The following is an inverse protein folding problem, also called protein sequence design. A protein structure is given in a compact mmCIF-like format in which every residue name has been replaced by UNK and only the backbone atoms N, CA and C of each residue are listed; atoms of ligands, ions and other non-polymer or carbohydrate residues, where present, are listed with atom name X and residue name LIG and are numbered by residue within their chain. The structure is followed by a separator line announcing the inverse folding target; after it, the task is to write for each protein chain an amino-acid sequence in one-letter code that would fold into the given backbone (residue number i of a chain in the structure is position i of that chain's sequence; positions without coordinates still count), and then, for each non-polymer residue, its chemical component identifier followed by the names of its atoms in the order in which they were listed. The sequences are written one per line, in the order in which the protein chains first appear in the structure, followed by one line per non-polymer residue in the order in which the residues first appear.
data_IF_737616940494
#
_entry.id   IF_737616940494
#
_cell.length_a   1.000
_cell.length_b   1.000
_cell.length_c   1.000
_cell.angle_alpha   90.00
_cell.angle_beta   90.00
_cell.angle_gamma   90.00
#
_symmetry.space_group_name_H-M   'P 1'
#
loop_
_entity.id
_entity.type
_entity.pdbx_description
1 polymer ?
#
# COMPACT_ATOMS: atom_id res chain seq x y z
N UNK A 1 -21.99 6.52 15.58
CA UNK A 1 -22.59 5.61 14.59
C UNK A 1 -22.03 5.79 13.20
N UNK A 2 -22.67 6.56 12.63
CA UNK A 2 -22.21 7.35 11.43
C UNK A 2 -20.91 7.83 10.92
N UNK A 3 -19.93 8.24 11.14
CA UNK A 3 -18.83 8.99 11.69
C UNK A 3 -17.89 7.63 11.31
N UNK A 4 -18.18 6.94 12.59
CA UNK A 4 -17.39 5.51 11.81
C UNK A 4 -17.26 4.61 11.02
N UNK A 5 -18.90 4.64 9.96
CA UNK A 5 -18.62 3.90 9.07
C UNK A 5 -18.29 4.56 8.07
N UNK A 6 -18.06 6.34 7.89
CA UNK A 6 -17.64 6.82 7.09
C UNK A 6 -15.70 6.74 6.93
N UNK A 7 -15.34 6.57 8.25
CA UNK A 7 -14.01 6.84 8.47
C UNK A 7 -13.78 4.93 7.91
N UNK A 8 -14.48 3.94 8.39
CA UNK A 8 -13.75 2.90 7.49
C UNK A 8 -13.93 2.52 6.28
N UNK A 9 -15.26 3.31 5.74
CA UNK A 9 -15.17 3.21 4.28
C UNK A 9 -13.90 4.11 3.96
N UNK A 10 -13.76 5.17 4.19
CA UNK A 10 -12.54 6.38 3.29
C UNK A 10 -11.57 5.46 3.42
N UNK A 11 -11.30 4.90 4.46
CA UNK A 11 -9.97 3.97 4.51
C UNK A 11 -9.97 2.42 3.78
N UNK A 12 -10.74 1.86 3.78
CA UNK A 12 -10.92 0.55 2.82
C UNK A 12 -11.18 1.04 1.69
N UNK A 13 -11.71 2.18 0.80
CA UNK A 13 -11.21 3.21 -0.57
C UNK A 13 -10.39 3.10 -1.21
N UNK A 14 -9.08 4.26 -0.19
CA UNK A 14 -7.92 4.47 -0.20
C UNK A 14 -7.00 3.17 -0.58
N UNK A 15 -7.03 2.02 0.57
CA UNK A 15 -6.63 0.92 0.78
C UNK A 15 -6.84 -0.08 -0.76
N UNK A 16 -8.07 -0.18 -1.04
CA UNK A 16 -8.26 -0.78 -2.03
C UNK A 16 -8.22 -0.12 -3.69
N UNK A 17 -7.92 1.27 -3.57
CA UNK A 17 -6.92 1.74 -4.72
C UNK A 17 -5.72 1.78 -4.72
N UNK A 18 -4.85 1.40 -3.65
CA UNK A 18 -3.76 1.15 -3.64
C UNK A 18 -3.53 -0.08 -4.06
N UNK A 19 -3.96 -1.33 -3.47
CA UNK A 19 -4.28 -2.38 -4.59
C UNK A 19 -4.51 -2.34 -5.99
N UNK A 20 -5.34 -2.05 -6.29
CA UNK A 20 -5.71 -1.80 -7.55
C UNK A 20 -4.43 -1.23 -8.52
N UNK A 21 -3.75 -0.15 -7.88
CA UNK A 21 -2.25 0.25 -8.20
C UNK A 21 -1.41 -0.64 -8.69
N UNK A 22 -1.12 -0.95 -7.12
CA UNK A 22 -0.13 -2.23 -6.93
C UNK A 22 -0.42 -3.58 -7.83
N UNK A 23 -1.51 -3.99 -8.30
CA UNK A 23 -1.78 -5.22 -8.90
C UNK A 23 -1.69 -4.51 -10.50
N UNK A 24 -1.81 -3.23 -11.03
CA UNK A 24 -1.54 -2.41 -12.49
C UNK A 24 0.13 -2.52 -12.67
N UNK A 25 0.72 -2.17 -11.45
CA UNK A 25 2.17 -1.79 -11.91
C UNK A 25 2.87 -3.21 -11.70
N UNK A 26 2.04 -4.58 -10.98
CA UNK A 26 2.66 -5.83 -11.06
C UNK A 26 2.99 -6.15 -12.30
N UNK A 27 1.42 -6.38 -13.00
CA UNK A 27 0.99 -6.39 -14.66
C UNK A 27 1.97 -5.69 -15.31
N UNK A 28 2.24 -4.50 -15.32
CA UNK A 28 3.02 -3.68 -16.32
C UNK A 28 4.52 -4.16 -16.35
N UNK A 29 5.21 -4.34 -14.70
CA UNK A 29 6.50 -5.06 -14.60
C UNK A 29 6.53 -5.98 -15.38
N UNK A 30 6.07 -7.24 -14.78
CA UNK A 30 5.49 -8.50 -15.24
C UNK A 30 6.01 -8.38 -17.10
N UNK A 31 4.92 -7.48 -18.11
CA UNK A 31 5.29 -7.19 -19.61
C UNK A 31 6.78 -6.71 -19.77
N UNK A 32 7.08 -6.21 -18.94
CA UNK A 32 8.63 -5.52 -19.57
C UNK A 32 9.59 -6.94 -18.89
N UNK A 33 9.42 -7.47 -17.84
CA UNK A 33 9.65 -8.95 -17.83
C UNK A 33 9.79 -9.55 -19.21
N UNK A 34 8.65 -9.96 -19.10
CA UNK A 34 8.70 -10.88 -20.59
C UNK A 34 8.77 -10.38 -21.80
N UNK A 35 8.80 -9.08 -22.43
CA UNK A 35 9.71 -8.62 -23.28
C UNK A 35 11.21 -8.90 -23.46
N UNK A 36 12.08 -8.44 -21.80
CA UNK A 36 13.67 -8.74 -22.24
C UNK A 36 13.98 -10.07 -21.97
N UNK A 37 13.29 -10.82 -21.46
CA UNK A 37 13.78 -12.56 -21.18
C UNK A 37 13.23 -13.15 -22.59
N UNK A 38 12.33 -13.18 -23.26
CA UNK A 38 11.18 -13.52 -24.26
C UNK A 38 12.43 -13.93 -25.50
N UNK A 39 13.34 -13.22 -26.07
CA UNK A 39 14.97 -13.56 -26.82
C UNK A 39 15.25 -14.90 -26.30
N UNK A 40 15.50 -15.30 -25.09
CA UNK A 40 16.15 -16.06 -24.80
C UNK A 40 15.41 -17.63 -25.20
N UNK A 41 14.27 -18.16 -25.13
CA UNK A 41 13.59 -18.93 -25.54
C UNK A 41 13.30 -19.13 -26.91
N UNK A 42 13.82 -18.17 -27.57
CA UNK A 42 13.67 -18.01 -28.80
C UNK A 42 14.90 -18.37 -29.58
N UNK A 43 16.20 -17.90 -29.16
CA UNK A 43 17.39 -17.59 -30.23
C UNK A 43 18.01 -18.90 -28.86
N UNK A 44 18.35 -19.53 -28.00
CA UNK A 44 19.76 -20.36 -27.37
C UNK A 44 18.48 -21.27 -26.73
N UNK A 45 17.06 -22.10 -27.40
CA UNK A 45 16.57 -22.92 -26.79
C UNK A 45 16.16 -24.15 -27.70
N UNK A 46 16.95 -25.39 -27.75
CA UNK A 46 16.09 -26.31 -28.87
C UNK A 46 14.83 -26.35 -28.57
N UNK A 47 14.14 -27.29 -30.33
CA UNK A 47 12.87 -27.47 -30.04
C UNK A 47 11.92 -28.05 -29.07
N UNK A 48 12.75 -29.33 -28.65
CA UNK A 48 12.19 -29.81 -27.09
C UNK A 48 12.21 -29.02 -25.69
N UNK A 49 13.18 -28.29 -26.25
CA UNK A 49 13.41 -27.51 -24.74
C UNK A 49 12.39 -26.35 -24.82
N UNK A 50 11.86 -25.89 -25.82
CA UNK A 50 10.65 -24.55 -26.73
C UNK A 50 9.92 -25.15 -25.95
N UNK A 51 9.56 -26.42 -26.31
CA UNK A 51 8.11 -27.09 -25.94
C UNK A 51 7.88 -27.13 -24.78
N UNK A 52 9.14 -27.60 -23.69
CA UNK A 52 8.93 -27.85 -22.51
C UNK A 52 8.82 -26.77 -21.58
N UNK A 53 9.27 -25.69 -21.79
CA UNK A 53 9.45 -24.34 -20.96
C UNK A 53 8.09 -23.50 -21.77
N UNK A 54 7.36 -23.40 -22.54
CA UNK A 54 6.19 -23.39 -22.63
C UNK A 54 4.95 -23.91 -22.19
N UNK A 55 5.12 -25.38 -22.21
CA UNK A 55 4.10 -25.65 -21.73
C UNK A 55 4.39 -26.20 -19.80
N UNK A 56 5.16 -25.74 -19.50
CA UNK A 56 5.46 -25.54 -17.76
C UNK A 56 5.25 -24.27 -17.60
N UNK A 57 5.54 -23.03 -18.62
CA UNK A 57 5.30 -21.81 -18.69
C UNK A 57 3.55 -21.32 -18.25
N UNK A 58 2.96 -22.19 -19.06
CA UNK A 58 1.30 -22.35 -19.38
C UNK A 58 0.96 -23.57 -17.91
N UNK A 59 1.53 -24.08 -17.03
CA UNK A 59 1.12 -25.03 -16.19
C UNK A 59 1.63 -24.32 -14.37
N UNK A 60 2.42 -23.37 -14.88
CA UNK A 60 2.76 -22.13 -13.39
C UNK A 60 2.05 -21.20 -13.51
N UNK A 61 1.27 -20.47 -14.85
CA UNK A 61 0.95 -19.66 -14.41
C UNK A 61 -0.35 -19.17 -13.74
N UNK A 62 -1.30 -20.23 -13.00
CA UNK A 62 -2.23 -19.93 -12.55
C UNK A 62 -1.82 -19.42 -11.50
N UNK A 63 -0.92 -20.67 -10.51
CA UNK A 63 0.15 -20.26 -9.37
C UNK A 63 0.64 -18.85 -9.07
N UNK A 64 1.45 -18.67 -10.24
CA UNK A 64 2.11 -17.01 -10.36
C UNK A 64 1.22 -15.94 -10.02
N UNK A 65 0.02 -16.31 -10.68
CA UNK A 65 -1.25 -15.47 -10.43
C UNK A 65 -1.89 -14.96 -9.29
N UNK A 66 -2.08 -16.00 -8.98
CA UNK A 66 -2.35 -16.00 -7.67
C UNK A 66 -1.35 -15.50 -6.65
N UNK A 67 0.20 -15.80 -6.49
CA UNK A 67 1.37 -15.53 -5.50
C UNK A 67 1.36 -13.94 -6.00
N UNK A 68 1.03 -13.51 -6.88
CA UNK A 68 1.32 -12.33 -7.20
C UNK A 68 -0.20 -11.23 -7.24
N UNK A 69 -1.01 -11.88 -7.30
CA UNK A 69 -2.90 -10.81 -7.69
C UNK A 69 -3.88 -11.87 -6.93
N UNK A 70 -3.48 -12.70 -6.01
CA UNK A 70 -4.66 -13.07 -4.74
C UNK A 70 -4.87 -12.22 -3.73
N UNK A 71 -6.10 -12.13 -3.77
CA UNK A 71 -6.46 -11.03 -2.54
C UNK A 71 -6.50 -11.34 -1.25
N UNK A 72 -5.70 -12.04 -0.75
CA UNK A 72 -5.69 -12.37 0.81
C UNK A 72 -4.36 -13.10 1.25
N UNK A 73 -3.42 -13.35 0.04
CA UNK A 73 -1.94 -13.45 0.51
C UNK A 73 -1.41 -13.44 -0.69
N UNK A 74 -1.52 -12.50 -1.62
CA UNK A 74 -1.04 -12.22 -2.96
C UNK A 74 0.28 -11.13 -3.18
N UNK A 75 1.29 -10.80 -3.70
CA UNK A 75 2.48 -10.39 -3.52
C UNK A 75 1.60 -8.61 -3.41
N UNK A 76 0.78 -8.02 -4.59
CA UNK A 76 0.24 -6.81 -5.03
C UNK A 76 -0.94 -6.49 -3.38
N UNK A 77 -1.26 -7.64 -2.40
CA UNK A 77 -1.79 -7.38 -1.46
C UNK A 77 -1.12 -7.03 -0.66
N UNK A 78 -0.41 -7.54 -0.12
CA UNK A 78 0.93 -7.64 1.14
C UNK A 78 1.53 -5.80 0.76
N UNK A 79 1.85 -5.69 -0.45
CA UNK A 79 2.31 -4.35 -1.05
C UNK A 79 1.83 -3.25 -0.64
N UNK A 80 0.02 -3.37 -1.08
CA UNK A 80 -0.89 -2.34 -0.68
C UNK A 80 -0.72 -2.48 0.93
N UNK A 81 -1.16 -3.33 1.81
CA UNK A 81 -1.10 -3.26 2.97
C UNK A 81 0.18 -2.64 3.67
N UNK A 82 1.51 -2.44 3.22
CA UNK A 82 2.76 -2.05 3.98
C UNK A 82 2.71 -0.58 3.44
N UNK A 83 2.47 -0.23 1.77
CA UNK A 83 1.98 1.33 1.55
C UNK A 83 1.25 1.95 1.98
N UNK A 84 -0.34 1.55 2.74
CA UNK A 84 -1.11 2.04 3.28
C UNK A 84 -0.56 2.10 4.80
N UNK A 85 0.14 1.03 5.43
CA UNK A 85 0.33 1.30 6.88
C UNK A 85 1.70 2.59 6.61
N UNK A 86 2.47 2.89 5.99
CA UNK A 86 3.37 3.73 5.32
C UNK A 86 2.90 4.78 5.49
N UNK A 87 1.69 5.43 4.66
CA UNK A 87 1.65 6.73 4.25
C UNK A 87 0.74 6.87 5.44
N UNK A 88 -0.56 6.09 5.82
CA UNK A 88 -1.44 6.79 7.17
C UNK A 88 -0.12 7.14 8.30
N UNK A 89 0.82 6.38 8.68
CA UNK A 89 1.76 6.76 9.74
C UNK A 89 2.05 7.74 9.85
N UNK A 90 2.36 8.43 8.78
CA UNK A 90 3.11 9.80 8.52
C UNK A 90 2.40 10.88 8.57
N UNK A 91 1.01 10.38 9.28
CA UNK A 91 0.03 11.79 9.30
C UNK A 91 0.29 11.87 11.09
N UNK A 92 0.25 11.30 11.34
CA UNK A 92 0.59 11.43 13.30
C UNK A 92 1.96 11.68 13.34
N UNK A 93 3.22 11.65 13.02
CA UNK A 93 4.27 11.93 12.98
C UNK A 93 4.04 13.81 12.97
N UNK A 94 3.12 14.64 12.37
CA UNK A 94 2.73 16.14 12.95
C UNK A 94 3.03 16.02 14.29
N UNK A 95 1.87 15.04 15.03
CA UNK A 95 2.28 15.61 16.67
C UNK A 95 3.99 15.38 17.07
N UNK A 96 4.35 14.95 16.45
CA UNK A 96 5.92 13.85 17.17
C UNK A 96 6.95 15.66 16.49
N UNK A 97 6.39 15.99 15.50
CA UNK A 97 7.17 17.19 15.18
C UNK A 97 7.29 18.29 16.08
N UNK A 98 5.86 18.94 16.53
CA UNK A 98 5.38 19.86 17.09
C UNK A 98 5.67 19.46 18.82
N UNK A 99 6.01 18.34 19.09
CA UNK A 99 5.96 18.47 20.79
C UNK A 99 8.11 18.08 20.41
N UNK A 100 8.85 17.87 19.53
CA UNK A 100 9.89 18.01 19.34
C UNK A 100 10.62 19.37 19.18
N UNK A 101 9.52 20.52 18.71
CA UNK A 101 10.13 21.67 18.41
C UNK A 101 9.39 22.66 19.90
N UNK A 102 8.36 22.22 20.52
CA UNK A 102 8.45 22.59 22.01
C UNK A 102 9.37 21.93 22.55
N UNK A 103 10.72 20.92 22.55
CA UNK A 103 11.62 20.40 23.28
C UNK A 103 13.34 21.68 23.16
N UNK A 104 12.84 21.83 21.52
CA UNK A 104 13.85 22.56 21.02
C UNK A 104 13.77 24.45 21.78
N UNK A 105 12.51 25.00 21.36
CA UNK A 105 12.34 25.89 22.21
C UNK A 105 12.48 26.64 23.75
N UNK A 106 12.42 25.32 24.44
CA UNK A 106 12.55 25.33 25.95
C UNK A 106 14.36 24.62 26.11
N UNK A 107 14.76 24.15 25.00
CA UNK A 107 16.72 24.01 25.54
C UNK A 107 16.50 22.92 26.08
N UNK A 108 15.57 21.70 26.28
CA UNK A 108 15.60 20.63 26.89
C UNK A 108 16.24 19.68 25.92
N UNK A 109 17.00 18.69 26.87
CA UNK A 109 18.25 17.53 26.41
C UNK A 109 17.10 16.44 25.61
N UNK A 110 17.46 15.99 24.54
CA UNK A 110 16.60 15.53 23.91
C UNK A 110 17.64 13.49 23.90
N UNK A 111 17.70 12.44 24.61
CA UNK A 111 18.37 11.72 24.11
C UNK A 111 17.72 11.35 23.28
N UNK A 112 18.29 9.68 22.60
CA UNK A 112 17.97 9.08 21.49
C UNK A 112 16.54 8.33 21.79
N UNK A 113 16.67 7.99 23.17
CA UNK A 113 15.39 6.92 23.67
C UNK A 113 14.15 8.20 23.63
N UNK A 114 13.77 9.11 24.46
CA UNK A 114 12.79 10.05 24.54
C UNK A 114 12.49 10.66 22.68
N UNK A 115 13.12 10.94 21.48
CA UNK A 115 13.06 10.78 20.45
C UNK A 115 12.85 9.64 19.89
N UNK A 116 12.87 7.90 20.10
CA UNK A 116 12.12 7.78 19.74
C UNK A 116 11.09 7.17 20.30
N UNK A 117 10.76 7.53 21.74
CA UNK A 117 8.73 7.81 22.24
C UNK A 117 8.19 8.74 21.84
N UNK A 118 9.03 9.77 21.31
CA UNK A 118 7.59 11.07 20.91
C UNK A 118 7.20 10.92 19.71
N UNK A 119 8.24 9.88 18.75
CA UNK A 119 7.49 9.01 17.28
C UNK A 119 6.75 8.07 17.40
N UNK A 120 7.28 7.27 18.57
CA UNK A 120 6.14 6.12 18.14
C UNK A 120 4.78 6.10 19.40
N UNK A 121 5.21 6.65 20.00
CA UNK A 121 3.72 6.86 20.72
C UNK A 121 2.59 7.63 20.15
N UNK A 122 2.49 8.88 19.05
CA UNK A 122 1.83 9.15 18.68
C UNK A 122 1.05 8.35 17.08
N UNK A 123 2.32 7.79 16.19
CA UNK A 123 2.19 6.59 15.04
C UNK A 123 1.48 5.54 15.64
N UNK A 124 2.08 5.08 17.06
CA UNK A 124 0.95 3.58 17.87
C UNK A 124 -0.60 3.54 17.89
N UNK A 125 -0.90 4.90 19.05
CA UNK A 125 -2.33 5.35 19.40
C UNK A 125 -2.80 5.90 17.92
N UNK A 126 -2.49 6.65 17.30
CA UNK A 126 -3.50 6.43 15.87
C UNK A 126 -3.59 5.45 14.82
N UNK A 127 -2.26 4.73 14.99
CA UNK A 127 -2.75 3.58 13.97
C UNK A 127 -3.88 2.30 14.32
N UNK A 128 -4.01 2.41 16.24
CA UNK A 128 -4.75 1.45 16.71
C UNK A 128 -6.47 1.61 15.73
N UNK A 129 -6.98 2.72 15.82
CA UNK A 129 -8.44 2.64 15.12
C UNK A 129 -8.09 2.43 13.20
N UNK A 130 -7.10 2.79 12.20
CA UNK A 130 -7.05 2.62 11.32
C UNK A 130 -6.83 1.06 11.19
N UNK A 131 -5.88 -0.12 12.07
CA UNK A 131 -5.90 -1.06 11.82
C UNK A 131 -7.35 -1.93 11.85
N UNK A 132 -8.06 -1.40 12.75
CA UNK A 132 -9.43 -2.10 13.37
C UNK A 132 -10.30 -1.45 12.21
N UNK A 133 -10.27 -0.72 11.39
CA UNK A 133 -10.72 -0.05 10.30
C UNK A 133 -10.80 -1.29 9.12
N UNK A 134 -9.53 -1.38 8.77
CA UNK A 134 -9.08 -1.83 7.31
C UNK A 134 -8.95 -3.23 7.71
N UNK A 135 -8.09 -3.70 9.06
CA UNK A 135 -7.62 -4.83 8.40
C UNK A 135 -8.05 -5.83 9.72
N UNK A 136 -8.42 -5.26 10.98
CA UNK A 136 -9.65 -6.53 11.48
C UNK A 136 -10.25 -7.74 11.14
N UNK A 137 -10.00 -8.61 11.64
CA UNK A 137 -10.96 -9.73 10.83
C UNK A 137 -11.06 -9.94 9.50
N UNK A 138 -9.99 -9.37 8.30
CA UNK A 138 -9.96 -9.08 7.16
C UNK A 138 -11.27 -8.40 6.79
N UNK A 139 -12.11 -7.42 7.63
CA UNK A 139 -12.68 -6.13 6.86
C UNK A 139 -12.63 -5.79 5.22
N UNK A 140 -11.65 -5.53 5.07
CA UNK A 140 -11.23 -4.96 3.74
C UNK A 140 -11.22 -5.90 3.14
N UNK A 141 -11.64 -7.02 2.58
CA UNK A 141 -12.45 -8.22 1.82
C UNK A 141 -13.54 -7.72 1.53
N UNK A 142 -14.89 -7.30 2.78
CA UNK A 142 -15.84 -7.42 2.38
C UNK A 142 -16.03 -5.99 1.92
N UNK A 143 -15.29 -4.76 1.69
CA UNK A 143 -15.40 -3.52 1.20
C UNK A 143 -14.87 -3.69 -0.19
N UNK A 144 -14.18 -4.76 -0.59
CA UNK A 144 -13.86 -4.67 -1.74
C UNK A 144 -14.31 -5.47 -2.84
N UNK A 145 -15.25 -6.42 -2.08
CA UNK A 145 -16.31 -7.11 -2.43
C UNK A 145 -17.12 -5.96 -2.88
N UNK A 146 -17.44 -4.88 -2.46
CA UNK A 146 -18.55 -3.73 -2.73
C UNK A 146 -17.51 -2.85 -3.32
N UNK A 147 -16.49 -2.74 -3.63
CA UNK A 147 -15.68 -1.75 -4.17
C UNK A 147 -15.71 -2.46 -5.86
N UNK A 148 -15.56 -3.80 -5.88
CA UNK A 148 -15.58 -4.32 -7.17
C UNK A 148 -17.03 -3.87 -8.30
N UNK A 149 -18.24 -3.98 -7.42
CA UNK A 149 -19.77 -3.80 -7.95
C UNK A 149 -19.49 -2.07 -8.66
N UNK A 150 -18.89 -1.22 -8.39
CA UNK A 150 -18.86 0.49 -8.42
C UNK A 150 -18.72 0.44 -9.78
N UNK A 151 -19.22 2.10 -10.01
CA UNK A 151 -18.84 2.27 -11.58
C UNK A 151 -17.61 2.68 -11.68
N UNK A 152 -17.28 3.26 -12.60
CA UNK A 152 -16.07 3.97 -13.29
C UNK A 152 -15.96 5.48 -12.54
N UNK A 153 -16.94 6.06 -12.65
CA UNK A 153 -16.62 7.35 -11.80
C UNK A 153 -16.36 7.03 -11.14
N UNK A 154 -16.76 6.01 -10.04
CA UNK A 154 -16.71 6.24 -8.09
C UNK A 154 -15.17 5.66 -8.24
N UNK A 155 -14.36 4.61 -9.49
CA UNK A 155 -13.21 4.31 -9.27
C UNK A 155 -12.15 5.59 -9.51
N UNK A 156 -12.57 6.14 -10.63
CA UNK A 156 -11.92 7.41 -10.60
C UNK A 156 -11.43 8.86 -9.76
N UNK A 157 -13.21 8.61 -9.10
CA UNK A 157 -12.97 9.49 -7.62
C UNK A 157 -11.96 9.15 -6.99
N UNK A 158 -12.31 7.84 -6.50
CA UNK A 158 -11.38 7.25 -5.43
C UNK A 158 -10.06 7.05 -5.79
N UNK A 159 -9.59 7.20 -6.72
CA UNK A 159 -7.84 7.23 -7.56
C UNK A 159 -7.47 8.46 -7.15
N UNK A 160 -8.26 9.53 -7.54
CA UNK A 160 -7.77 10.97 -7.17
C UNK A 160 -7.63 10.98 -6.18
N UNK A 161 -8.76 10.63 -4.89
CA UNK A 161 -8.24 10.47 -3.45
C UNK A 161 -7.44 10.02 -2.75
N UNK A 162 -6.85 9.08 -3.19
CA UNK A 162 -5.98 7.64 -2.25
C UNK A 162 -4.64 8.34 -2.76
N UNK A 163 -4.56 9.41 -4.33
CA UNK A 163 -3.19 10.13 -5.11
C UNK A 163 -3.39 11.10 -3.84
N UNK A 164 -4.37 12.12 -3.81
CA UNK A 164 -4.12 13.18 -2.55
C UNK A 164 -4.02 12.61 -1.33
N UNK A 165 -4.03 11.44 -1.16
CA UNK A 165 -4.16 11.08 0.54
C UNK A 165 -2.50 10.85 0.43
N UNK A 166 -1.90 10.19 -0.54
CA UNK A 166 -0.44 9.78 -0.51
C UNK A 166 0.39 11.23 -0.44
N UNK A 167 -0.30 12.08 -1.75
CA UNK A 167 0.82 13.52 -1.96
C UNK A 167 0.16 14.44 -0.11
N UNK A 168 -0.94 14.04 0.37
CA UNK A 168 -0.79 14.69 1.92
C UNK A 168 0.14 14.13 2.32
N UNK A 169 0.07 12.69 2.60
CA UNK A 169 1.39 12.12 3.97
C UNK A 169 2.55 13.06 3.43
N UNK A 170 2.92 12.50 1.93
CA UNK A 170 4.09 13.18 2.14
C UNK A 170 4.47 14.57 2.36
N UNK A 171 3.67 15.57 1.89
CA UNK A 171 3.47 17.21 2.36
C UNK A 171 3.79 17.19 4.13
N UNK A 172 2.74 16.36 4.65
CA UNK A 172 3.14 16.37 6.29
C UNK A 172 4.58 15.98 6.83
N UNK A 173 5.18 14.98 6.03
CA UNK A 173 6.04 14.77 6.27
C UNK A 173 7.28 15.83 6.13
N UNK A 174 6.92 16.94 5.43
CA UNK A 174 8.10 18.05 4.87
C UNK A 174 7.51 19.65 5.64
N UNK A 175 6.17 19.03 5.64
CA UNK A 175 5.70 20.31 6.97
C UNK A 175 6.66 20.07 7.72
N UNK A 176 6.54 19.03 8.94
CA UNK A 176 7.00 18.83 9.89
C UNK A 176 8.34 19.19 10.34
N UNK A 177 9.15 18.92 8.97
CA UNK A 177 10.16 19.59 9.33
C UNK A 177 10.63 21.26 9.19
N UNK A 178 9.91 21.74 8.72
CA UNK A 178 10.32 22.90 8.59
C UNK A 178 9.31 23.80 9.85
N UNK A 179 8.59 23.33 10.27
CA UNK A 179 8.19 23.70 11.70
C UNK A 179 9.12 23.48 13.15
#
# INVERSE_FOLDING_TARGET
MMYKHKFEYFLNAVHYCMWLFERKFGFFIGKIVDFFFSPIPKFLFTKNMKKRYYDNMRKSQPQLDELFYGKKSGFSIGLAHHNFGAFYSIYPCIFSFFIEGLFIKYNVEMNAFVFLVIFAIPVGICYIPAYKAVFSNDKYLQYFKLFEKEDEHWHKKWKRRTIAFIFGAIASLFLGVII
#
